data_IF_067012447528
#
_entry.id   IF_067012447528
#
_cell.length_a   1.000
_cell.length_b   1.000
_cell.length_c   1.000
_cell.angle_alpha   90.00
_cell.angle_beta   90.00
_cell.angle_gamma   90.00
#
_symmetry.space_group_name_H-M   'P 1'
#
loop_
_entity.id
_entity.type
_entity.pdbx_description
1 polymer ?
#
# COMPACT_ATOMS: atom_id res chain seq x y z
N UNK A 1 3.54 9.10 42.40
CA UNK A 1 3.25 8.25 40.91
C UNK A 1 3.22 10.08 39.98
N UNK A 2 3.80 9.58 38.75
CA UNK A 2 3.51 10.66 38.01
C UNK A 2 2.64 10.00 36.71
N UNK A 3 1.48 10.74 36.37
CA UNK A 3 0.46 10.43 35.84
C UNK A 3 1.13 10.58 34.56
N UNK A 4 0.92 9.14 33.63
CA UNK A 4 0.98 9.01 32.02
C UNK A 4 0.14 10.28 31.19
N UNK A 5 0.88 11.07 30.40
CA UNK A 5 -0.07 11.56 29.76
C UNK A 5 -0.69 11.22 29.11
N UNK A 6 -1.90 11.52 28.27
CA UNK A 6 -3.12 10.99 27.73
C UNK A 6 -2.02 11.00 26.08
N UNK A 7 -2.33 9.75 25.76
CA UNK A 7 -1.87 9.70 24.10
C UNK A 7 -2.49 10.39 23.18
N UNK A 8 -1.80 11.35 22.76
CA UNK A 8 -1.97 12.39 21.67
C UNK A 8 -3.30 11.49 20.47
N UNK A 9 -4.14 12.38 20.59
CA UNK A 9 -4.83 11.78 19.27
C UNK A 9 -4.12 11.82 17.58
N UNK A 10 -3.71 10.69 17.53
CA UNK A 10 -3.39 10.65 16.43
C UNK A 10 -3.78 11.12 15.03
N UNK A 11 -3.42 11.52 14.14
CA UNK A 11 -3.83 12.18 13.14
C UNK A 11 -4.73 11.26 12.42
N UNK A 12 -5.73 12.10 11.64
CA UNK A 12 -6.84 11.09 10.63
C UNK A 12 -6.06 11.02 9.42
N UNK A 13 -6.20 9.61 8.59
CA UNK A 13 -5.19 9.66 7.57
C UNK A 13 -6.40 10.32 6.88
N UNK A 14 -6.09 10.65 5.69
CA UNK A 14 -6.84 10.82 4.03
C UNK A 14 -7.28 10.07 4.22
N UNK A 15 -9.01 10.22 3.39
CA UNK A 15 -10.22 9.29 3.07
C UNK A 15 -10.85 9.67 1.57
N UNK A 16 -9.90 10.40 1.19
CA UNK A 16 -10.32 10.81 -0.47
C UNK A 16 -9.68 9.61 -1.31
N UNK A 17 -11.30 8.73 -1.98
CA UNK A 17 -10.63 7.82 -2.73
C UNK A 17 -9.55 7.91 -3.59
N UNK A 18 -8.58 7.03 -4.48
CA UNK A 18 -7.34 7.40 -4.83
C UNK A 18 -7.90 7.78 -6.37
N UNK A 19 -8.93 7.31 -6.98
CA UNK A 19 -9.91 7.77 -8.22
C UNK A 19 -9.06 6.72 -9.62
N UNK A 20 -9.14 6.53 -10.59
CA UNK A 20 -9.29 5.53 -11.48
C UNK A 20 -7.41 6.06 -12.29
N UNK A 21 -7.74 7.61 -12.03
CA UNK A 21 -6.37 7.78 -13.33
C UNK A 21 -5.43 7.62 -12.63
N UNK A 22 -5.10 7.97 -11.16
CA UNK A 22 -4.02 7.29 -10.21
C UNK A 22 -3.66 5.99 -10.31
N UNK A 23 -4.92 5.18 -10.44
CA UNK A 23 -4.68 3.75 -10.18
C UNK A 23 -4.30 2.83 -11.92
N UNK A 24 -4.87 3.26 -12.37
CA UNK A 24 -4.41 3.27 -13.69
C UNK A 24 -2.83 3.62 -14.17
N UNK A 25 -2.38 5.13 -14.05
CA UNK A 25 -0.94 4.91 -13.83
C UNK A 25 -0.16 4.16 -13.06
N UNK A 26 -0.64 3.48 -11.94
CA UNK A 26 0.19 2.59 -10.91
C UNK A 26 0.42 1.16 -11.51
N UNK A 27 -1.03 0.95 -12.40
CA UNK A 27 -1.00 -0.04 -13.04
C UNK A 27 0.01 -0.29 -14.46
N UNK A 28 0.75 0.88 -14.85
CA UNK A 28 1.06 0.80 -15.88
C UNK A 28 2.69 1.02 -15.49
N UNK A 29 3.03 1.64 -14.00
CA UNK A 29 4.42 1.71 -13.44
C UNK A 29 4.91 -0.43 -13.02
N UNK A 30 3.93 -0.71 -12.65
CA UNK A 30 3.76 -2.32 -12.04
C UNK A 30 4.01 -3.50 -13.55
N UNK A 31 3.26 -2.90 -14.35
CA UNK A 31 3.32 -3.45 -15.73
C UNK A 31 4.74 -3.63 -16.24
N UNK A 32 5.48 -2.50 -15.96
CA UNK A 32 7.15 -2.25 -16.25
C UNK A 32 8.02 -3.12 -15.31
N UNK A 33 7.25 -3.93 -14.50
CA UNK A 33 8.38 -4.69 -13.24
C UNK A 33 8.48 -3.94 -12.27
N UNK A 34 8.15 -2.49 -11.91
CA UNK A 34 8.70 -1.59 -10.85
C UNK A 34 7.78 -1.78 -10.14
N UNK A 35 8.23 -2.31 -8.96
CA UNK A 35 7.40 -2.94 -7.61
C UNK A 35 7.64 -1.44 -6.54
N UNK A 36 5.94 -1.33 -5.93
CA UNK A 36 5.80 -0.23 -5.49
C UNK A 36 5.87 -0.80 -3.80
N UNK A 37 6.95 -0.69 -3.48
CA UNK A 37 7.43 -1.10 -1.93
C UNK A 37 8.46 -0.68 -1.02
N UNK A 38 8.18 -0.61 0.20
CA UNK A 38 9.68 -0.19 0.61
C UNK A 38 10.76 -1.16 0.61
N UNK A 39 12.05 -0.83 0.42
CA UNK A 39 13.13 -1.75 0.23
C UNK A 39 14.23 -1.63 1.13
N UNK A 40 14.33 -2.83 2.10
CA UNK A 40 15.11 -2.43 3.45
C UNK A 40 15.06 -4.07 4.35
N UNK A 41 16.14 -3.83 4.99
CA UNK A 41 15.70 -5.12 5.63
C UNK A 41 14.73 -5.46 6.62
N UNK A 42 13.98 -6.57 6.87
CA UNK A 42 13.18 -7.26 7.43
C UNK A 42 12.02 -6.94 6.80
N UNK A 43 10.47 -6.73 8.03
CA UNK A 43 9.39 -6.16 7.26
C UNK A 43 9.56 -4.57 6.69
N UNK A 44 9.18 -4.53 5.53
CA UNK A 44 9.15 -3.62 4.56
C UNK A 44 7.46 -3.29 4.62
N UNK A 45 6.51 -3.29 5.21
CA UNK A 45 5.27 -3.19 5.31
C UNK A 45 4.43 -3.93 4.15
N UNK A 46 3.70 -3.18 3.32
CA UNK A 46 2.60 -3.39 2.60
C UNK A 46 3.00 -2.77 0.88
N UNK A 47 3.08 -3.77 0.35
CA UNK A 47 3.58 -3.37 -1.26
C UNK A 47 2.55 -3.52 -2.41
N UNK A 48 2.81 -3.00 -3.74
CA UNK A 48 2.02 -4.20 -5.24
C UNK A 48 3.59 -4.27 -6.02
N UNK A 49 3.07 -5.14 -7.15
CA UNK A 49 3.83 -5.62 -7.48
C UNK A 49 3.28 -6.42 -8.77
N UNK A 50 3.70 -6.12 -9.78
CA UNK A 50 2.95 -7.28 -10.75
C UNK A 50 4.24 -8.48 -11.24
N UNK A 51 3.53 -9.66 -11.12
CA UNK A 51 4.40 -11.02 -11.42
C UNK A 51 3.38 -12.16 -11.70
N UNK A 52 4.09 -13.18 -13.06
CA UNK A 52 3.05 -13.82 -13.44
C UNK A 52 1.62 -13.49 -13.79
N UNK A 53 1.74 -11.99 -14.51
CA UNK A 53 0.72 -11.57 -14.89
C UNK A 53 -0.29 -10.94 -14.15
N UNK A 54 -0.05 -11.07 -13.28
CA UNK A 54 -0.92 -10.55 -11.75
C UNK A 54 -0.90 -9.31 -11.30
N UNK A 55 -1.43 -8.68 -10.44
CA UNK A 55 -1.51 -7.58 -9.99
C UNK A 55 -1.67 -8.17 -8.43
N UNK A 56 -0.37 -8.16 -7.63
CA UNK A 56 -0.35 -8.25 -6.44
C UNK A 56 -0.30 -7.75 -5.42
N UNK A 57 -1.10 -7.42 -4.51
CA UNK A 57 -1.01 -6.12 -3.09
C UNK A 57 -0.86 -7.04 -1.88
N UNK A 58 0.38 -7.27 -0.93
CA UNK A 58 0.73 -8.18 -0.22
C UNK A 58 1.72 -7.73 0.70
N UNK A 59 2.65 -8.03 1.80
CA UNK A 59 2.96 -8.10 2.80
C UNK A 59 4.88 -7.99 1.78
N UNK A 60 5.63 -7.09 2.39
CA UNK A 60 6.97 -6.87 1.70
C UNK A 60 8.00 -7.66 2.79
N UNK A 61 8.71 -8.41 2.62
CA UNK A 61 9.72 -8.48 3.46
C UNK A 61 11.34 -8.50 2.76
N UNK A 62 12.46 -7.96 3.35
CA UNK A 62 13.27 -8.19 2.18
C UNK A 62 13.58 -7.36 1.08
N UNK A 63 12.49 -6.28 0.96
CA UNK A 63 12.42 -5.92 -0.68
C UNK A 63 11.82 -7.35 -1.10
N UNK A 64 11.31 -8.08 -0.77
CA UNK A 64 10.34 -9.01 -1.78
C UNK A 64 9.03 -9.18 -1.38
N UNK A 65 8.18 -9.93 -2.16
CA UNK A 65 6.42 -9.80 -1.96
C UNK A 65 6.55 -11.62 -1.32
N UNK A 66 6.22 -11.50 -0.07
CA UNK A 66 6.36 -12.96 0.73
C UNK A 66 4.38 -13.18 1.12
N UNK A 67 3.75 -13.06 1.38
CA UNK A 67 2.34 -13.08 1.41
C UNK A 67 1.09 -11.98 0.70
N UNK A 68 0.73 -12.87 0.35
CA UNK A 68 -0.29 -11.59 -0.77
C UNK A 68 -1.97 -11.70 -0.25
N UNK A 69 -2.05 -10.33 -0.25
CA UNK A 69 -3.79 -10.17 0.48
C UNK A 69 -4.36 -9.95 -0.15
N UNK A 70 -4.25 -9.16 -1.59
CA UNK A 70 -5.14 -9.56 -2.74
C UNK A 70 -4.12 -10.17 -4.00
N UNK A 71 -4.91 -10.94 -4.77
CA UNK A 71 -4.38 -11.02 -6.66
C UNK A 71 -5.63 -10.60 -7.48
N UNK A 72 -4.99 -9.95 -8.46
CA UNK A 72 -6.20 -9.41 -9.62
C UNK A 72 -5.79 -9.91 -10.64
N UNK A 73 -5.98 -10.83 -11.38
CA UNK A 73 -5.59 -11.48 -13.13
C UNK A 73 -5.89 -10.30 -13.82
N UNK A 74 -6.79 -9.43 -13.77
CA UNK A 74 -6.30 -8.43 -15.61
C UNK A 74 -6.55 -6.83 -14.52
N UNK A 75 -6.29 -6.20 -15.43
CA UNK A 75 -5.87 -4.56 -15.16
C UNK A 75 -7.27 -3.84 -14.69
N UNK A 76 -8.44 -4.25 -14.91
CA UNK A 76 -9.84 -3.80 -15.06
C UNK A 76 -9.81 -4.18 -13.64
N UNK A 77 -9.45 -5.16 -12.94
CA UNK A 77 -9.60 -5.34 -11.69
C UNK A 77 -9.39 -5.09 -10.60
N UNK A 78 -7.91 -5.20 -10.95
CA UNK A 78 -6.87 -3.93 -10.04
C UNK A 78 -6.97 -2.56 -9.79
N UNK A 79 -7.28 -2.31 -11.08
CA UNK A 79 -7.40 -0.63 -11.40
C UNK A 79 -9.38 0.04 -10.46
N UNK A 80 -10.03 -0.74 -10.09
CA UNK A 80 -11.43 -0.58 -10.17
C UNK A 80 -11.08 -0.67 -8.29
N UNK A 81 -10.14 -1.76 -7.82
CA UNK A 81 -9.82 -2.22 -6.43
C UNK A 81 -9.16 -0.67 -6.23
N UNK A 82 -7.73 -0.40 -6.49
CA UNK A 82 -7.00 0.37 -5.92
C UNK A 82 -7.56 2.02 -6.45
N UNK A 83 -8.67 1.90 -7.19
CA UNK A 83 -9.04 3.52 -7.41
C UNK A 83 -10.39 3.51 -6.26
N UNK A 84 -10.79 2.66 -5.58
CA UNK A 84 -11.53 2.62 -4.34
C UNK A 84 -11.14 2.87 -2.59
N UNK A 85 -9.87 2.24 -2.87
CA UNK A 85 -8.60 2.79 -1.82
C UNK A 85 -8.66 4.17 -1.61
N UNK A 86 -8.71 4.26 -0.11
CA UNK A 86 -8.05 5.91 0.32
C UNK A 86 -6.34 5.71 1.31
N UNK A 87 -5.93 6.50 1.85
CA UNK A 87 -4.54 6.19 2.64
C UNK A 87 -5.04 5.62 4.28
N UNK A 88 -6.37 6.01 4.33
CA UNK A 88 -7.26 5.27 5.54
C UNK A 88 -7.63 3.97 5.52
N UNK A 89 -7.97 3.25 4.34
CA UNK A 89 -8.62 1.98 4.08
C UNK A 89 -7.53 1.06 3.97
N UNK A 90 -6.20 1.36 3.74
CA UNK A 90 -4.97 0.98 3.67
C UNK A 90 -3.77 1.19 4.63
N UNK A 91 -4.63 1.86 5.94
CA UNK A 91 -3.52 2.01 7.05
C UNK A 91 -3.04 0.22 7.61
N UNK A 92 -4.61 -0.49 7.66
CA UNK A 92 -4.27 -1.88 8.08
C UNK A 92 -5.07 -1.71 9.64
N UNK A 93 -5.78 -0.48 9.96
CA UNK A 93 -6.53 -1.01 11.27
C UNK A 93 -6.64 -2.07 11.95
N UNK A 94 -7.26 -3.32 10.89
CA UNK A 94 -6.99 -5.00 11.26
C UNK A 94 -6.23 -5.17 11.88
N UNK A 95 -5.00 -5.07 11.72
CA UNK A 95 -3.44 -5.75 11.46
C UNK A 95 -2.69 -5.53 13.24
N UNK A 96 -1.96 -6.36 13.34
CA UNK A 96 -1.71 -6.27 14.84
C UNK A 96 -0.67 -5.41 14.95
N UNK A 97 -0.45 -4.76 16.25
CA UNK A 97 -0.29 -2.96 16.47
C UNK A 97 1.44 -2.87 15.95
N UNK A 98 2.19 -3.25 15.72
CA UNK A 98 3.44 -3.39 14.95
C UNK A 98 3.10 -2.91 13.27
N UNK A 99 2.07 -3.60 12.75
CA UNK A 99 1.86 -3.70 11.12
C UNK A 99 0.93 -2.13 10.74
N UNK A 100 0.37 -1.94 12.57
CA UNK A 100 -0.63 -0.55 11.65
C UNK A 100 -0.15 0.96 11.44
N UNK A 101 -0.75 1.36 10.03
CA UNK A 101 0.07 2.63 9.88
C UNK A 101 1.68 2.73 9.61
N UNK A 102 2.22 0.85 9.50
CA UNK A 102 3.66 1.33 9.77
C UNK A 102 3.88 0.55 8.14
N UNK A 103 4.45 1.47 7.07
CA UNK A 103 4.89 1.17 5.90
C UNK A 103 3.98 0.90 4.69
N UNK A 104 3.13 1.36 5.60
CA UNK A 104 1.68 1.45 4.08
C UNK A 104 1.38 2.20 2.66
N UNK A 105 0.73 2.08 2.10
CA UNK A 105 0.89 2.59 1.03
C UNK A 105 -0.27 3.46 0.98
N UNK A 106 -0.01 5.10 0.47
CA UNK A 106 -0.46 6.08 0.29
C UNK A 106 -0.76 6.77 -0.74
N UNK A 107 -1.18 7.86 -1.31
CA UNK A 107 -1.59 8.69 -2.28
C UNK A 107 -0.46 9.06 -2.43
N UNK A 108 0.71 9.69 -2.05
CA UNK A 108 1.78 10.19 -1.90
C UNK A 108 3.06 8.99 -1.94
N UNK A 109 2.90 8.13 -1.61
CA UNK A 109 3.71 6.74 -2.18
C UNK A 109 3.14 6.54 -4.04
N UNK A 110 2.40 6.05 -4.20
CA UNK A 110 1.52 5.77 -5.86
C UNK A 110 1.66 6.60 -6.53
N UNK A 111 1.74 8.16 -5.94
CA UNK A 111 2.30 9.55 -6.95
C UNK A 111 3.43 9.25 -7.27
N UNK A 112 4.68 9.38 -6.24
CA UNK A 112 6.19 9.39 -6.04
C UNK A 112 6.79 7.94 -7.48
N UNK A 113 5.98 6.97 -7.22
CA UNK A 113 6.01 5.84 -8.00
C UNK A 113 5.90 6.09 -9.67
N UNK A 114 5.40 7.08 -10.18
CA UNK A 114 4.86 7.37 -11.30
C UNK A 114 5.77 8.25 -11.92
N UNK A 115 6.52 9.07 -11.39
CA UNK A 115 7.07 10.10 -11.71
C UNK A 115 8.66 9.86 -11.24
N UNK A 116 9.30 8.26 -11.20
CA UNK A 116 10.55 7.53 -11.73
C UNK A 116 10.06 6.86 -12.81
#
# INVERSE_FOLDING_TARGET
MKSRPRPARRPTLPTEPYGVALARAVAGVLRRGVAIAHQHRDYCGMGLVFDDGAYLYGSIYDGQMQEVAARFDTERDFVAWLAAQTDDALAGHEAPPFERDNQRLTRARLVAAIDE
#
